data_IF_298842335449
#
_entry.id   IF_298842335449
#
_cell.length_a   1.000
_cell.length_b   1.000
_cell.length_c   1.000
_cell.angle_alpha   90.00
_cell.angle_beta   90.00
_cell.angle_gamma   90.00
#
_symmetry.space_group_name_H-M   'P 1'
#
loop_
_entity.id
_entity.type
_entity.pdbx_description
1 polymer ?
#
# COMPACT_ATOMS: atom_id res chain seq x y z
N UNK A 1 -13.87 -9.62 -1.71
CA UNK A 1 -14.14 -8.31 -0.38
C UNK A 1 -13.07 -8.29 -0.15
N UNK A 2 -11.94 -9.17 0.47
CA UNK A 2 -10.73 -8.65 1.05
C UNK A 2 -9.67 -8.10 0.38
N UNK A 3 -9.39 -7.47 -0.85
CA UNK A 3 -8.29 -7.19 -1.39
C UNK A 3 -9.16 -5.32 -1.30
N UNK A 4 -10.49 -5.30 -1.60
CA UNK A 4 -10.83 -3.89 -1.37
C UNK A 4 -10.92 -3.05 -0.06
N UNK A 5 -11.02 -4.28 0.84
CA UNK A 5 -10.31 -4.06 2.31
C UNK A 5 -9.06 -3.11 2.77
N UNK A 6 -8.40 -4.07 2.19
CA UNK A 6 -6.68 -3.89 2.01
C UNK A 6 -6.17 -2.36 1.18
N UNK A 7 -7.18 -2.43 -0.01
CA UNK A 7 -6.65 -0.98 -1.01
C UNK A 7 -6.90 0.19 -0.26
N UNK A 8 -7.97 -0.31 0.75
CA UNK A 8 -8.83 1.14 1.75
C UNK A 8 -7.99 1.33 2.63
N UNK A 9 -7.33 0.15 3.02
CA UNK A 9 -6.68 0.67 4.43
C UNK A 9 -5.34 1.27 3.80
N UNK A 10 -4.63 0.58 3.45
CA UNK A 10 -3.31 1.13 2.64
C UNK A 10 -3.80 2.84 1.94
N UNK A 11 -4.98 3.16 1.18
CA UNK A 11 -5.20 4.45 0.69
C UNK A 11 -5.07 4.85 2.36
N UNK A 12 -5.77 5.37 3.12
CA UNK A 12 -6.20 5.75 4.46
C UNK A 12 -4.99 6.16 4.75
N UNK A 13 -3.99 4.88 4.86
CA UNK A 13 -2.34 5.23 6.15
C UNK A 13 -1.78 5.84 4.82
N UNK A 14 -2.31 6.65 3.73
CA UNK A 14 -1.17 7.83 2.87
C UNK A 14 -0.75 6.40 1.57
N UNK A 15 -0.89 5.47 1.56
CA UNK A 15 0.01 4.22 0.69
C UNK A 15 -0.41 4.93 -0.80
N UNK A 16 -0.06 5.41 -1.84
CA UNK A 16 -0.81 5.06 -3.08
C UNK A 16 -0.91 4.05 -4.00
N UNK A 17 -2.43 3.47 -4.38
CA UNK A 17 -2.15 2.20 -5.22
C UNK A 17 -1.44 1.84 -6.33
N UNK A 18 -0.55 2.99 -7.06
CA UNK A 18 -0.11 3.10 -8.28
C UNK A 18 0.81 4.21 -8.09
N UNK A 19 2.30 3.92 -8.92
CA UNK A 19 3.05 5.04 -9.29
C UNK A 19 3.58 5.53 -10.87
N UNK A 20 4.43 6.13 -11.08
CA UNK A 20 4.49 6.21 -12.66
C UNK A 20 6.18 5.83 -12.25
N UNK A 21 6.48 4.51 -13.33
CA UNK A 21 7.60 3.77 -13.14
C UNK A 21 8.58 4.45 -13.69
N UNK A 22 10.24 4.07 -13.34
CA UNK A 22 11.03 5.37 -14.31
C UNK A 22 11.12 4.81 -15.91
N UNK A 23 10.34 4.29 -16.85
CA UNK A 23 10.23 4.28 -18.11
C UNK A 23 8.48 5.11 -18.29
N UNK A 24 8.24 6.14 -16.91
CA UNK A 24 7.19 7.08 -17.49
C UNK A 24 5.82 6.27 -17.77
N UNK A 25 5.40 4.96 -17.33
CA UNK A 25 4.23 4.19 -17.22
C UNK A 25 3.18 4.05 -15.85
N UNK A 26 2.34 4.18 -15.93
CA UNK A 26 1.34 3.88 -14.46
C UNK A 26 1.99 2.15 -13.75
N UNK A 27 2.54 1.98 -12.67
CA UNK A 27 2.29 0.50 -11.69
C UNK A 27 1.62 0.08 -10.95
N UNK A 28 0.88 -0.54 -10.67
CA UNK A 28 0.67 -0.89 -9.40
C UNK A 28 1.21 -1.62 -8.96
N UNK A 29 0.65 -1.00 -7.10
CA UNK A 29 2.23 -1.72 -5.79
C UNK A 29 0.93 -2.87 -5.66
N UNK A 30 1.49 -3.96 -5.90
CA UNK A 30 0.73 -5.55 -5.57
C UNK A 30 0.65 -5.78 -4.04
N UNK A 31 -0.71 -6.29 -3.97
CA UNK A 31 -1.29 -6.56 -2.52
C UNK A 31 -0.05 -6.93 -1.48
N UNK A 32 0.97 -7.65 -1.89
CA UNK A 32 1.75 -8.32 -0.52
C UNK A 32 2.61 -7.07 -0.26
N UNK A 33 2.38 -6.00 -0.67
CA UNK A 33 3.72 -4.80 -0.55
C UNK A 33 3.04 -3.60 0.41
N UNK A 34 1.54 -3.85 0.01
CA UNK A 34 0.72 -2.83 0.74
C UNK A 34 -0.04 -3.38 2.18
N UNK A 35 0.22 -4.81 2.25
CA UNK A 35 0.44 -5.52 3.29
C UNK A 35 1.75 -4.99 4.20
N UNK A 36 2.66 -5.52 3.78
CA UNK A 36 3.88 -5.31 4.34
C UNK A 36 4.32 -3.73 4.64
N UNK A 37 3.52 -3.10 4.15
CA UNK A 37 3.82 -1.77 4.74
C UNK A 37 2.61 -1.29 5.61
N UNK A 38 1.49 -1.36 5.82
CA UNK A 38 0.91 -1.52 7.01
C UNK A 38 1.08 -2.17 7.77
N UNK A 39 1.90 -3.51 8.40
CA UNK A 39 2.26 -3.97 9.13
C UNK A 39 3.47 -2.46 9.60
N UNK A 40 4.07 -2.24 8.60
CA UNK A 40 4.95 -1.60 9.57
C UNK A 40 4.70 -0.36 10.47
N UNK A 41 4.32 0.16 9.33
CA UNK A 41 3.32 1.38 10.68
C UNK A 41 2.69 1.41 11.46
N UNK A 42 1.93 -0.04 11.67
CA UNK A 42 1.56 -0.54 12.94
C UNK A 42 2.41 -0.57 14.05
N UNK A 43 3.84 -1.29 13.50
CA UNK A 43 4.73 -1.47 14.67
C UNK A 43 5.52 -0.43 14.75
N UNK A 44 5.03 0.58 14.49
CA UNK A 44 5.74 1.54 14.28
C UNK A 44 5.40 2.51 15.64
N UNK A 45 3.86 2.26 15.82
CA UNK A 45 3.17 3.17 16.71
C UNK A 45 2.76 2.29 17.62
N UNK A 46 3.28 1.00 18.19
CA UNK A 46 2.95 0.35 19.18
C UNK A 46 4.91 0.26 19.35
N UNK A 47 5.59 0.87 19.55
CA UNK A 47 7.22 1.04 20.22
C UNK A 47 7.20 2.44 21.19
#
# INVERSE_FOLDING_TARGET
MESKRLDNAALAAGISPNYINAHGKPQLIAAATKQRLLDAMHRTMTA
#
